data_IF_754925312526
#
_entry.id   IF_754925312526
#
_cell.length_a   1.000
_cell.length_b   1.000
_cell.length_c   1.000
_cell.angle_alpha   90.00
_cell.angle_beta   90.00
_cell.angle_gamma   90.00
#
_symmetry.space_group_name_H-M   'P 1'
#
loop_
_entity.id
_entity.type
_entity.pdbx_description
1 polymer ?
#
# COMPACT_ATOMS: atom_id res chain seq x y z
N UNK A 1 24.42 14.33 -5.71
CA UNK A 1 23.87 13.34 -5.65
C UNK A 1 23.00 12.94 -4.28
N UNK A 2 21.49 12.61 -4.68
CA UNK A 2 20.74 12.81 -3.69
C UNK A 2 20.47 11.50 -2.77
N UNK A 3 21.05 11.78 -1.17
CA UNK A 3 21.02 10.04 -0.82
C UNK A 3 19.62 10.08 -0.09
N UNK A 4 19.23 8.60 0.03
CA UNK A 4 18.17 8.55 1.27
C UNK A 4 18.40 8.07 1.97
N UNK A 5 18.25 8.77 3.65
CA UNK A 5 18.22 8.13 4.32
C UNK A 5 16.64 7.68 4.64
N UNK A 6 17.07 6.22 4.20
CA UNK A 6 15.91 4.65 4.38
C UNK A 6 15.88 4.81 5.77
N UNK A 7 15.58 4.88 6.96
CA UNK A 7 14.48 4.31 7.87
C UNK A 7 14.97 2.57 8.16
N UNK A 8 15.15 2.22 8.82
CA UNK A 8 14.93 0.63 9.01
C UNK A 8 13.43 0.20 8.94
N UNK A 9 12.33 1.09 9.51
CA UNK A 9 11.18 0.72 9.16
C UNK A 9 10.62 1.43 8.01
N UNK A 10 11.33 1.95 7.15
CA UNK A 10 10.79 2.16 5.78
C UNK A 10 11.33 1.05 4.59
N UNK A 11 12.50 0.93 5.53
CA UNK A 11 13.03 -1.04 4.17
C UNK A 11 11.43 -2.18 4.39
N UNK A 12 11.15 -2.27 6.02
CA UNK A 12 10.21 -2.91 6.13
C UNK A 12 8.98 -2.72 5.71
N UNK A 13 8.78 -1.79 5.93
CA UNK A 13 7.44 -1.60 4.52
C UNK A 13 7.34 -1.71 3.41
N UNK A 14 8.43 -1.45 2.66
CA UNK A 14 8.90 -1.26 1.41
C UNK A 14 9.06 -3.44 1.13
N UNK A 15 9.07 -3.97 2.31
CA UNK A 15 9.61 -5.55 2.17
C UNK A 15 8.26 -5.91 2.07
N UNK A 16 6.94 -5.68 3.05
CA UNK A 16 5.93 -6.27 3.16
C UNK A 16 4.76 -5.85 1.69
N UNK A 17 5.03 -3.89 1.21
CA UNK A 17 5.20 -4.19 -0.15
C UNK A 17 5.08 -4.83 -0.95
N UNK A 18 6.49 -5.51 -1.02
CA UNK A 18 7.17 -6.45 -2.18
C UNK A 18 5.86 -7.40 -2.32
N UNK A 19 6.40 -8.13 -0.64
CA UNK A 19 5.61 -9.63 -0.60
C UNK A 19 4.13 -9.61 -1.00
N UNK A 20 3.27 -8.79 -0.41
CA UNK A 20 1.83 -8.62 -0.93
C UNK A 20 1.89 -8.08 -2.57
N UNK A 21 2.57 -7.94 -2.93
CA UNK A 21 2.18 -7.65 -4.50
C UNK A 21 3.13 -8.85 -5.22
N UNK A 22 4.06 -9.56 -4.79
CA UNK A 22 4.45 -10.71 -5.18
C UNK A 22 3.49 -12.13 -5.50
N UNK A 23 2.44 -12.18 -4.03
CA UNK A 23 1.55 -12.93 -3.84
C UNK A 23 0.21 -12.39 -4.88
N UNK A 24 -0.18 -11.63 -4.87
CA UNK A 24 -0.78 -11.22 -5.94
C UNK A 24 -0.72 -11.63 -7.42
N UNK A 25 0.75 -11.15 -8.02
CA UNK A 25 0.95 -11.31 -9.28
C UNK A 25 1.47 -13.10 -9.14
N UNK A 26 1.76 -13.61 -8.48
CA UNK A 26 2.13 -15.43 -8.07
C UNK A 26 0.94 -15.68 -8.47
N UNK A 27 -0.35 -15.39 -7.69
CA UNK A 27 -1.75 -16.24 -7.67
C UNK A 27 -1.92 -16.45 -9.37
N UNK A 28 -1.85 -14.58 -9.80
CA UNK A 28 -2.34 -14.38 -11.26
C UNK A 28 -1.88 -15.17 -12.19
N UNK A 29 -0.08 -15.47 -11.84
CA UNK A 29 0.30 -16.56 -12.75
C UNK A 29 -0.05 -17.88 -12.67
N UNK A 30 0.35 -18.26 -11.20
CA UNK A 30 -0.86 -19.57 -11.46
C UNK A 30 -1.78 -19.73 -11.75
N UNK A 31 -3.10 -18.90 -11.86
CA UNK A 31 -4.49 -19.14 -13.01
C UNK A 31 -3.65 -18.98 -14.09
N UNK A 32 -2.87 -18.42 -14.73
CA UNK A 32 -2.90 -18.27 -15.95
C UNK A 32 -1.91 -19.65 -16.72
N UNK A 33 -0.89 -20.12 -15.75
CA UNK A 33 -0.22 -21.66 -16.02
C UNK A 33 -1.31 -22.56 -15.82
N UNK A 34 -2.02 -22.77 -14.82
CA UNK A 34 -2.93 -23.67 -14.96
C UNK A 34 -4.09 -24.03 -16.10
N UNK A 35 -4.50 -22.35 -16.65
CA UNK A 35 -5.58 -22.34 -17.85
C UNK A 35 -5.28 -22.39 -19.24
N UNK A 36 -3.48 -22.05 -19.52
CA UNK A 36 -2.88 -22.99 -20.35
C UNK A 36 -2.60 -24.04 -19.87
N UNK A 37 -2.34 -24.84 -19.30
CA UNK A 37 -2.16 -26.17 -19.31
C UNK A 37 -3.03 -27.01 -19.64
N UNK A 38 -4.29 -26.59 -19.30
CA UNK A 38 -5.87 -26.97 -19.55
C UNK A 38 -6.24 -27.43 -20.90
N UNK A 39 -5.72 -25.65 -21.38
CA UNK A 39 -5.45 -25.50 -22.81
C UNK A 39 -5.24 -26.71 -23.30
N UNK A 40 -3.70 -26.25 -23.30
CA UNK A 40 -2.34 -27.26 -24.05
C UNK A 40 -2.62 -28.95 -23.91
N UNK A 41 -3.32 -29.62 -23.13
CA UNK A 41 -3.64 -30.35 -22.81
C UNK A 41 -4.94 -30.89 -23.77
N UNK A 42 -6.03 -30.15 -24.00
CA UNK A 42 -7.26 -30.96 -24.75
C UNK A 42 -6.70 -30.74 -26.01
N UNK A 43 -6.43 -29.33 -26.69
CA UNK A 43 -5.26 -29.32 -27.86
C UNK A 43 -4.69 -30.27 -28.38
N UNK A 44 -4.10 -30.68 -27.52
CA UNK A 44 -2.82 -31.91 -28.04
C UNK A 44 -3.72 -32.99 -28.01
N UNK A 45 -5.09 -33.61 -26.92
CA UNK A 45 -5.39 -34.93 -27.27
C UNK A 45 -6.31 -34.86 -28.78
N UNK A 46 -6.64 -33.58 -28.76
CA UNK A 46 -7.73 -33.00 -30.21
C UNK A 46 -6.75 -33.41 -31.34
N UNK A 47 -5.41 -33.29 -31.14
CA UNK A 47 -4.67 -33.25 -32.39
C UNK A 47 -4.34 -34.96 -32.38
N UNK A 48 -3.57 -35.39 -31.06
CA UNK A 48 -3.57 -37.17 -31.35
C UNK A 48 -4.89 -37.59 -32.02
N UNK A 49 -5.98 -37.34 -31.51
CA UNK A 49 -7.24 -38.13 -32.26
C UNK A 49 -7.70 -37.99 -32.92
N UNK A 50 -7.12 -36.69 -33.82
CA UNK A 50 -7.26 -36.61 -35.12
C UNK A 50 -6.36 -37.16 -35.79
N UNK A 51 -4.89 -37.02 -35.61
CA UNK A 51 -3.91 -38.06 -36.43
C UNK A 51 -3.97 -39.43 -36.28
N UNK A 52 -4.69 -39.89 -35.25
CA UNK A 52 -4.63 -41.20 -35.13
C UNK A 52 -5.86 -41.82 -35.81
N UNK A 53 -6.79 -40.94 -36.22
CA UNK A 53 -7.92 -41.04 -37.01
C UNK A 53 -7.45 -41.12 -38.71
N UNK A 54 -6.95 -40.60 -38.60
CA UNK A 54 -6.53 -40.83 -40.19
C UNK A 54 -5.51 -41.84 -40.62
N UNK A 55 -5.24 -42.22 -39.52
CA UNK A 55 -3.62 -42.71 -39.47
C UNK A 55 -4.05 -44.26 -39.46
N UNK A 56 -5.25 -44.41 -39.35
CA UNK A 56 -6.46 -45.66 -38.58
C UNK A 56 -6.12 -46.47 -39.97
N UNK A 57 -6.28 -45.97 -40.86
CA UNK A 57 -6.96 -46.45 -42.60
C UNK A 57 -5.67 -47.23 -42.86
N UNK A 58 -4.23 -46.50 -42.48
CA UNK A 58 -3.07 -47.05 -42.50
C UNK A 58 -2.53 -48.12 -42.09
N UNK A 59 -3.30 -48.32 -40.41
CA UNK A 59 -2.59 -49.56 -39.61
C UNK A 59 -3.23 -50.36 -39.24
N UNK A 60 -2.82 -51.62 -39.49
CA UNK A 60 -3.46 -52.64 -39.12
C UNK A 60 -3.85 -53.46 -37.64
N UNK A 61 -4.75 -52.72 -37.57
CA UNK A 61 -5.71 -52.70 -36.26
C UNK A 61 -6.19 -54.23 -35.67
N UNK A 62 -5.77 -54.88 -36.48
CA UNK A 62 -6.89 -56.14 -36.78
C UNK A 62 -8.39 -55.93 -37.15
N UNK A 63 -9.47 -56.82 -37.00
CA UNK A 63 -10.53 -56.75 -37.25
C UNK A 63 -11.48 -57.88 -36.50
N UNK A 64 -12.31 -57.29 -35.75
CA UNK A 64 -13.31 -58.01 -35.00
C UNK A 64 -13.90 -58.96 -35.61
N UNK A 65 -14.85 -58.67 -36.58
CA UNK A 65 -15.73 -59.28 -37.69
C UNK A 65 -14.96 -60.15 -38.22
N UNK A 66 -13.79 -59.98 -38.93
CA UNK A 66 -12.81 -61.17 -39.34
C UNK A 66 -12.00 -62.03 -38.59
N UNK A 67 -11.90 -61.92 -36.91
CA UNK A 67 -11.26 -62.54 -36.36
C UNK A 67 -9.66 -62.62 -36.46
N UNK A 68 -9.62 -61.18 -37.14
CA UNK A 68 -8.05 -60.91 -37.61
C UNK A 68 -7.08 -60.24 -36.90
N UNK A 69 -6.25 -60.95 -35.75
CA UNK A 69 -5.55 -60.36 -34.82
C UNK A 69 -5.06 -59.06 -35.30
N UNK A 70 -4.27 -58.02 -34.05
CA UNK A 70 -3.75 -56.99 -34.53
C UNK A 70 -2.31 -57.16 -34.50
N UNK A 71 -1.63 -56.32 -35.85
CA UNK A 71 -0.46 -56.37 -35.98
C UNK A 71 0.55 -55.62 -34.74
N UNK A 72 1.24 -56.54 -33.84
CA UNK A 72 1.60 -55.89 -32.93
C UNK A 72 2.91 -55.52 -33.20
N UNK A 73 3.69 -54.92 -33.77
CA UNK A 73 4.71 -55.24 -34.21
C UNK A 73 4.84 -53.01 -35.07
N UNK A 74 3.62 -53.12 -35.73
CA UNK A 74 3.76 -52.08 -36.72
C UNK A 74 3.10 -50.96 -35.71
N UNK A 75 2.19 -51.68 -34.80
CA UNK A 75 1.15 -50.70 -33.87
C UNK A 75 2.61 -50.61 -32.54
N UNK A 76 3.20 -50.92 -32.70
CA UNK A 76 4.04 -50.68 -31.35
C UNK A 76 5.27 -49.55 -32.27
N UNK A 77 5.57 -50.21 -33.36
CA UNK A 77 6.23 -48.75 -33.83
C UNK A 77 5.74 -47.43 -34.42
N UNK A 78 4.40 -47.38 -34.53
CA UNK A 78 3.77 -46.52 -34.55
C UNK A 78 2.99 -45.78 -33.31
N UNK A 79 3.15 -46.36 -31.88
CA UNK A 79 2.91 -45.55 -31.11
C UNK A 79 4.78 -45.52 -30.62
N UNK A 80 5.49 -45.57 -30.52
CA UNK A 80 7.35 -45.05 -30.21
C UNK A 80 7.30 -43.97 -31.49
N UNK A 81 6.98 -43.80 -32.42
CA UNK A 81 6.69 -42.76 -33.19
C UNK A 81 5.74 -41.43 -32.68
N UNK A 82 5.12 -41.70 -32.47
CA UNK A 82 4.20 -40.78 -31.62
C UNK A 82 4.40 -40.23 -30.25
N UNK A 83 4.70 -40.92 -29.73
CA UNK A 83 5.45 -40.58 -28.48
C UNK A 83 6.91 -39.70 -28.72
N UNK A 84 7.55 -40.36 -29.70
CA UNK A 84 9.06 -39.68 -29.72
C UNK A 84 8.69 -38.17 -30.12
N UNK A 85 7.56 -37.76 -30.82
CA UNK A 85 7.40 -36.69 -31.52
C UNK A 85 6.37 -35.60 -30.22
N UNK A 86 6.04 -36.42 -29.94
CA UNK A 86 5.05 -36.25 -28.34
C UNK A 86 6.34 -35.60 -27.37
N UNK A 87 6.99 -36.14 -27.00
CA UNK A 87 8.85 -35.96 -26.05
C UNK A 87 8.99 -34.99 -26.68
N UNK A 88 9.41 -34.78 -27.33
CA UNK A 88 10.23 -33.73 -28.81
C UNK A 88 9.29 -32.19 -28.20
N UNK A 89 8.26 -32.35 -28.36
CA UNK A 89 7.59 -30.89 -28.27
C UNK A 89 6.95 -31.29 -26.54
N UNK A 90 7.34 -31.68 -25.73
CA UNK A 90 7.39 -31.73 -24.45
C UNK A 90 6.10 -31.51 -23.52
N UNK A 91 4.74 -32.40 -24.62
CA UNK A 91 3.79 -32.04 -24.37
C UNK A 91 3.03 -32.31 -23.14
N UNK A 92 3.88 -33.33 -22.65
CA UNK A 92 3.22 -33.72 -21.27
C UNK A 92 2.18 -34.72 -21.87
N UNK A 93 1.88 -35.00 -22.64
CA UNK A 93 1.00 -36.81 -23.27
C UNK A 93 1.29 -37.62 -23.45
N UNK A 94 1.16 -38.84 -23.62
CA UNK A 94 2.03 -40.14 -23.84
C UNK A 94 0.92 -40.90 -24.39
N UNK A 95 0.97 -41.87 -25.52
CA UNK A 95 0.48 -42.95 -25.92
C UNK A 95 0.56 -44.26 -25.51
N UNK A 96 -0.52 -44.42 -24.36
CA UNK A 96 0.00 -45.64 -23.89
C UNK A 96 -0.54 -47.31 -24.74
N UNK A 97 -1.67 -47.18 -25.22
CA UNK A 97 -2.24 -48.15 -25.72
C UNK A 97 -2.94 -48.12 -26.99
N UNK A 98 -3.29 -49.02 -28.50
CA UNK A 98 -3.91 -48.56 -29.10
C UNK A 98 -4.66 -50.89 -28.99
N UNK A 99 -5.87 -50.74 -28.60
CA UNK A 99 -6.59 -52.07 -28.49
C UNK A 99 -6.00 -52.94 -27.42
N UNK A 100 -5.07 -53.80 -27.91
CA UNK A 100 -4.45 -55.01 -26.75
C UNK A 100 -3.01 -54.48 -26.84
N UNK A 101 -2.43 -53.49 -27.87
CA UNK A 101 -1.10 -53.33 -28.13
C UNK A 101 -0.78 -51.91 -27.05
N UNK A 102 0.42 -52.12 -25.90
CA UNK A 102 1.11 -51.74 -25.12
C UNK A 102 2.16 -50.98 -25.84
N UNK A 103 2.37 -49.58 -25.05
CA UNK A 103 4.14 -49.24 -25.32
C UNK A 103 4.88 -49.92 -24.18
N UNK A 104 6.04 -50.34 -25.27
CA UNK A 104 6.98 -50.78 -24.70
C UNK A 104 7.44 -49.85 -23.09
N UNK A 105 7.10 -50.82 -21.92
CA UNK A 105 7.59 -50.46 -20.70
C UNK A 105 8.06 -49.26 -20.23
N UNK A 106 7.45 -48.15 -20.38
CA UNK A 106 7.60 -46.79 -19.58
C UNK A 106 6.71 -46.72 -18.62
N UNK A 107 7.44 -47.51 -17.22
CA UNK A 107 7.01 -47.14 -16.44
C UNK A 107 5.66 -46.04 -15.86
N UNK A 108 4.44 -46.81 -16.11
CA UNK A 108 3.09 -45.39 -15.79
C UNK A 108 3.79 -44.61 -14.21
N UNK A 109 3.89 -43.71 -14.53
CA UNK A 109 4.04 -42.78 -13.19
C UNK A 109 2.83 -43.14 -12.56
N UNK A 110 2.69 -42.94 -10.96
CA UNK A 110 1.21 -43.18 -10.04
C UNK A 110 0.68 -42.28 -10.16
N UNK A 111 0.55 -41.06 -10.90
CA UNK A 111 -0.06 -39.99 -10.61
C UNK A 111 -0.55 -39.62 -12.12
N UNK A 112 -0.11 -40.23 -13.13
CA UNK A 112 -0.76 -39.68 -14.64
C UNK A 112 -2.24 -39.99 -14.75
N UNK A 113 -2.72 -39.38 -15.34
CA UNK A 113 -4.34 -39.48 -15.74
C UNK A 113 -4.52 -40.16 -16.99
N UNK A 114 -5.04 -41.48 -16.52
CA UNK A 114 -5.23 -42.17 -17.86
C UNK A 114 -6.49 -41.77 -18.43
N UNK A 115 -6.56 -41.44 -19.97
CA UNK A 115 -7.49 -40.81 -20.69
C UNK A 115 -8.37 -41.65 -21.80
N UNK A 116 -8.79 -42.85 -22.09
CA UNK A 116 -9.91 -43.98 -22.78
C UNK A 116 -10.95 -42.89 -23.92
N UNK A 117 -10.45 -43.01 -25.20
CA UNK A 117 -11.24 -42.80 -26.18
C UNK A 117 -11.52 -43.87 -27.03
N UNK A 118 -12.74 -44.13 -27.82
CA UNK A 118 -12.69 -44.80 -28.99
C UNK A 118 -12.88 -44.18 -30.44
N UNK A 119 -12.18 -44.92 -31.67
CA UNK A 119 -12.09 -44.28 -32.70
C UNK A 119 -13.13 -45.17 -33.21
N UNK A 120 -14.02 -44.52 -34.29
CA UNK A 120 -14.55 -45.87 -35.78
C UNK A 120 -14.07 -45.55 -36.78
N UNK A 121 -14.06 -46.74 -37.15
CA UNK A 121 -13.66 -46.99 -38.94
C UNK A 121 -14.81 -47.40 -39.09
N UNK A 122 -14.71 -47.47 -40.65
CA UNK A 122 -15.85 -48.28 -41.66
C UNK A 122 -15.62 -49.78 -40.68
N UNK A 123 -14.61 -50.31 -40.56
CA UNK A 123 -14.40 -51.93 -40.48
C UNK A 123 -14.77 -52.61 -39.23
N UNK A 124 -13.90 -51.55 -37.83
CA UNK A 124 -14.11 -51.58 -36.67
C UNK A 124 -14.16 -50.51 -35.67
N UNK A 125 -14.34 -50.35 -34.65
CA UNK A 125 -13.87 -49.30 -33.32
C UNK A 125 -12.39 -50.13 -33.00
N UNK A 126 -11.65 -49.20 -32.22
CA UNK A 126 -10.15 -48.99 -32.01
C UNK A 126 -10.38 -48.08 -30.69
N UNK A 127 -9.87 -48.80 -29.64
CA UNK A 127 -9.49 -48.20 -28.22
C UNK A 127 -8.44 -47.69 -28.26
N UNK A 128 -8.27 -45.99 -27.98
CA UNK A 128 -7.06 -46.02 -27.66
C UNK A 128 -6.79 -45.38 -26.20
N UNK A 129 -5.62 -45.73 -25.68
CA UNK A 129 -5.52 -44.84 -24.26
C UNK A 129 -4.32 -43.69 -24.05
N UNK A 130 -4.48 -43.12 -23.89
CA UNK A 130 -3.44 -41.75 -23.14
C UNK A 130 -2.80 -41.68 -21.99
N UNK A 131 -2.11 -40.99 -21.56
CA UNK A 131 -1.17 -41.02 -20.34
C UNK A 131 -1.11 -39.07 -20.44
N UNK A 132 -1.82 -38.50 -19.41
CA UNK A 132 -1.51 -37.60 -19.53
C UNK A 132 -0.89 -36.23 -18.06
N UNK A 133 0.25 -36.02 -17.60
CA UNK A 133 1.37 -35.81 -16.97
C UNK A 133 -0.71 -34.61 -16.21
N UNK A 134 -0.56 -34.67 -14.36
CA UNK A 134 -1.49 -34.06 -14.06
C UNK A 134 -0.95 -32.86 -13.83
N UNK A 135 -2.22 -31.41 -13.71
CA UNK A 135 -2.10 -30.40 -13.47
C UNK A 135 -1.15 -29.46 -13.07
N UNK A 136 -0.60 -30.17 -11.96
CA UNK A 136 -0.09 -29.31 -10.58
C UNK A 136 1.65 -29.47 -11.28
N UNK A 137 2.01 -30.48 -11.64
CA UNK A 137 3.46 -30.18 -12.63
C UNK A 137 3.24 -28.96 -13.26
N UNK A 138 2.48 -28.14 -13.89
CA UNK A 138 2.25 -27.04 -14.36
C UNK A 138 2.70 -25.98 -13.44
N UNK A 139 2.39 -25.92 -12.10
CA UNK A 139 2.46 -24.51 -11.27
C UNK A 139 4.10 -24.83 -10.80
N UNK A 140 4.76 -23.75 -11.28
CA UNK A 140 5.74 -23.39 -11.38
C UNK A 140 5.33 -21.55 -10.59
N UNK A 141 6.80 -21.53 -9.71
CA UNK A 141 6.95 -20.14 -8.76
C UNK A 141 7.72 -19.31 -10.62
N UNK A 142 6.92 -18.27 -10.66
CA UNK A 142 7.42 -17.23 -12.19
C UNK A 142 8.19 -16.44 -11.59
N UNK A 143 9.63 -16.55 -12.35
CA UNK A 143 10.50 -14.97 -11.78
C UNK A 143 10.16 -13.92 -12.05
N UNK A 144 9.20 -13.73 -13.46
CA UNK A 144 8.39 -12.62 -13.76
C UNK A 144 7.80 -11.92 -12.87
N UNK A 145 7.29 -12.79 -11.73
CA UNK A 145 5.65 -12.25 -10.85
C UNK A 145 7.04 -11.35 -9.86
N UNK A 146 7.86 -11.85 -9.48
CA UNK A 146 9.00 -11.26 -8.72
C UNK A 146 9.67 -9.80 -9.33
N UNK A 147 10.02 -10.20 -10.86
CA UNK A 147 10.52 -8.81 -11.50
C UNK A 147 9.62 -7.97 -11.25
N UNK A 148 8.22 -8.19 -11.81
CA UNK A 148 7.29 -6.93 -11.27
C UNK A 148 6.76 -6.67 -10.53
N UNK A 149 6.86 -7.53 -9.32
CA UNK A 149 6.76 -6.90 -7.85
C UNK A 149 7.76 -5.88 -7.29
N UNK A 150 9.02 -6.26 -7.99
CA UNK A 150 10.32 -5.25 -7.71
C UNK A 150 10.18 -3.95 -8.59
N UNK A 151 9.22 -3.99 -9.48
CA UNK A 151 9.03 -2.68 -10.45
C UNK A 151 7.92 -1.73 -9.79
N UNK A 152 7.17 -2.66 -9.67
CA UNK A 152 5.87 -1.67 -9.13
C UNK A 152 5.60 -1.19 -7.57
N UNK A 153 6.68 -2.04 -6.75
CA UNK A 153 6.63 -1.82 -5.09
C UNK A 153 7.10 -0.52 -5.09
N UNK A 154 7.84 0.64 -6.01
CA UNK A 154 8.00 1.99 -5.52
C UNK A 154 6.74 2.81 -5.52
N UNK A 155 6.09 2.56 -6.41
CA UNK A 155 4.42 3.50 -6.83
C UNK A 155 4.18 3.66 -6.03
N UNK A 156 3.86 2.26 -4.51
CA UNK A 156 3.21 2.11 -3.37
C UNK A 156 4.04 2.72 -2.31
N UNK A 157 5.38 1.97 -2.27
CA UNK A 157 6.17 3.11 -1.07
C UNK A 157 5.86 4.70 -1.27
N UNK A 158 5.17 5.57 -0.42
CA UNK A 158 5.24 6.82 -0.69
C UNK A 158 6.49 6.95 -0.04
N UNK A 159 7.95 7.00 -0.60
CA UNK A 159 9.38 7.33 -0.30
C UNK A 159 9.45 9.10 -0.52
N UNK A 160 8.79 9.42 1.08
CA UNK A 160 9.09 10.69 1.22
C UNK A 160 10.10 11.27 0.50
N UNK A 161 10.51 11.68 -0.90
CA UNK A 161 11.36 12.27 -1.35
C UNK A 161 12.12 13.39 -0.47
N UNK A 162 12.65 13.35 0.45
CA UNK A 162 13.07 14.04 1.02
C UNK A 162 14.50 14.90 0.68
N UNK A 163 14.48 15.68 -0.07
CA UNK A 163 16.28 15.71 -0.59
C UNK A 163 16.90 15.78 0.42
N UNK A 164 18.06 14.96 0.60
CA UNK A 164 19.00 15.21 1.43
C UNK A 164 20.00 16.47 1.13
N UNK A 165 19.88 17.38 1.86
CA UNK A 165 20.86 18.55 1.76
C UNK A 165 21.90 17.61 3.10
N UNK A 166 23.01 17.16 1.96
CA UNK A 166 24.25 16.93 2.54
C UNK A 166 24.77 18.01 3.35
N UNK A 167 24.03 17.18 4.70
CA UNK A 167 25.15 17.57 5.91
C UNK A 167 26.49 16.62 5.64
N UNK A 168 27.65 16.68 5.42
CA UNK A 168 28.94 16.20 6.08
C UNK A 168 28.70 16.26 7.29
N UNK A 169 29.37 14.96 7.39
CA UNK A 169 29.38 14.58 8.88
C UNK A 169 30.10 15.47 9.60
N UNK A 170 30.59 16.07 10.67
CA UNK A 170 31.32 16.31 11.19
C UNK A 170 31.99 15.34 12.07
N UNK A 171 33.40 15.48 11.75
CA UNK A 171 34.27 14.49 13.14
C UNK A 171 33.68 14.57 14.38
N UNK A 172 33.81 14.02 15.13
CA UNK A 172 33.22 13.92 16.95
C UNK A 172 33.68 15.31 17.71
N UNK A 173 33.76 15.99 16.92
CA UNK A 173 33.82 17.11 18.25
C UNK A 173 32.53 17.30 19.36
N UNK A 174 33.27 17.36 20.41
CA UNK A 174 32.59 17.41 21.70
C UNK A 174 31.63 18.52 21.19
N UNK A 175 30.93 18.54 21.19
CA UNK A 175 29.61 20.15 21.33
C UNK A 175 28.98 20.36 22.43
N UNK A 176 29.51 21.43 22.94
CA UNK A 176 28.96 22.28 24.27
C UNK A 176 27.54 22.50 23.92
N UNK A 177 26.74 21.72 24.91
CA UNK A 177 25.05 22.25 25.61
C UNK A 177 24.58 23.22 24.83
N UNK A 178 24.40 23.53 23.94
CA UNK A 178 23.43 24.87 23.25
C UNK A 178 22.16 24.14 22.95
N UNK A 179 21.28 25.06 24.15
CA UNK A 179 20.05 25.04 24.01
C UNK A 179 19.29 25.76 22.93
N UNK A 180 18.78 24.82 22.44
CA UNK A 180 17.90 25.31 21.51
C UNK A 180 16.37 25.60 21.84
N UNK A 181 15.96 27.07 22.06
CA UNK A 181 14.74 27.54 21.92
C UNK A 181 13.70 27.51 21.09
N UNK A 182 13.02 25.96 21.28
CA UNK A 182 11.91 26.23 20.36
C UNK A 182 10.57 27.21 19.87
N UNK A 183 10.87 28.18 19.07
CA UNK A 183 9.77 28.96 18.72
C UNK A 183 8.86 28.88 18.05
N UNK A 184 7.45 29.08 18.17
CA UNK A 184 5.67 28.77 18.35
C UNK A 184 5.60 29.10 16.46
N UNK A 185 4.75 28.12 15.56
CA UNK A 185 5.04 28.39 14.07
C UNK A 185 3.29 28.35 14.07
N UNK A 186 3.07 29.08 13.61
CA UNK A 186 1.39 28.43 13.02
C UNK A 186 1.26 29.02 11.66
N UNK A 187 0.89 28.20 10.76
CA UNK A 187 0.73 27.94 9.70
C UNK A 187 -0.92 28.35 9.24
N UNK A 188 -1.57 29.27 9.00
CA UNK A 188 -3.28 29.47 8.28
C UNK A 188 -3.07 28.88 7.13
N UNK A 189 -2.04 29.10 5.75
CA UNK A 189 -2.37 28.04 4.85
C UNK A 189 -2.85 26.32 5.27
N UNK A 190 -2.11 25.89 6.21
CA UNK A 190 -2.33 24.78 7.12
C UNK A 190 -3.39 23.94 7.94
N UNK A 191 -3.82 25.52 8.24
CA UNK A 191 -4.18 25.43 10.00
C UNK A 191 -3.92 24.91 11.10
N UNK A 192 -2.32 24.35 10.66
CA UNK A 192 -1.52 24.02 11.67
C UNK A 192 -0.84 24.72 13.15
N UNK A 193 -0.92 24.54 14.35
CA UNK A 193 0.21 24.88 15.15
C UNK A 193 1.32 23.71 15.27
N UNK A 194 2.61 24.61 14.93
CA UNK A 194 3.93 23.31 14.89
C UNK A 194 4.96 24.19 16.07
N UNK A 195 5.60 23.35 16.29
CA UNK A 195 7.01 23.99 16.73
C UNK A 195 8.11 24.21 15.66
N UNK A 196 9.59 25.33 15.66
CA UNK A 196 10.63 25.15 15.20
C UNK A 196 11.12 24.84 15.20
N UNK A 197 11.35 23.45 15.81
CA UNK A 197 12.54 22.66 16.50
C UNK A 197 11.75 20.79 16.08
N UNK A 198 10.70 20.99 16.29
CA UNK A 198 10.32 19.58 16.62
C UNK A 198 8.69 19.43 15.17
N UNK A 199 9.26 18.62 14.46
CA UNK A 199 8.09 18.55 12.98
C UNK A 199 7.16 18.01 13.40
N UNK A 200 6.46 18.41 14.95
CA UNK A 200 5.06 17.86 15.28
C UNK A 200 4.29 18.91 14.75
N UNK A 201 3.04 19.09 14.40
CA UNK A 201 2.02 19.98 13.54
C UNK A 201 0.88 19.30 14.51
N UNK A 202 -0.04 20.25 14.58
CA UNK A 202 -1.45 20.21 15.00
C UNK A 202 -2.32 20.83 14.35
N UNK A 203 -3.26 20.00 13.98
CA UNK A 203 -4.48 20.79 13.15
C UNK A 203 -5.19 21.32 13.85
N UNK A 204 -6.33 22.43 14.08
CA UNK A 204 -7.06 23.30 14.85
C UNK A 204 -7.86 23.07 13.70
N UNK A 205 -9.24 23.51 14.82
CA UNK A 205 -10.53 24.24 14.05
C UNK A 205 -10.46 25.55 14.13
N UNK A 206 -11.31 25.98 12.90
CA UNK A 206 -11.28 27.59 12.83
C UNK A 206 -11.21 28.48 13.23
N UNK A 207 -12.66 27.98 14.83
CA UNK A 207 -12.24 29.48 15.33
C UNK A 207 -11.03 29.44 17.07
N UNK A 208 -10.82 28.53 17.23
CA UNK A 208 -10.00 28.06 17.92
C UNK A 208 -8.19 28.84 16.97
N UNK A 209 -7.95 28.12 15.95
CA UNK A 209 -7.21 29.10 15.33
C UNK A 209 -7.24 30.05 15.37
N UNK A 210 -8.32 30.89 14.50
CA UNK A 210 -8.23 32.57 14.87
C UNK A 210 -8.63 33.56 15.59
N UNK A 211 -8.73 32.56 17.05
CA UNK A 211 -8.92 33.10 18.27
C UNK A 211 -7.36 33.46 18.84
N UNK A 212 -6.93 32.15 18.86
CA UNK A 212 -5.33 31.96 19.04
C UNK A 212 -4.06 32.80 18.82
N UNK A 213 -4.60 33.01 17.24
CA UNK A 213 -3.53 33.86 16.45
C UNK A 213 -3.81 35.49 16.68
N UNK A 214 -4.91 35.48 16.98
CA UNK A 214 -5.44 37.17 17.05
C UNK A 214 -4.87 37.75 19.04
N UNK A 215 -5.09 36.41 19.88
CA UNK A 215 -4.59 36.50 21.09
C UNK A 215 -3.45 36.54 21.10
N UNK A 216 -2.34 36.16 20.32
CA UNK A 216 -1.29 36.37 20.63
C UNK A 216 -0.71 37.56 19.97
N UNK A 217 -1.11 37.91 18.77
CA UNK A 217 -1.09 39.98 18.58
C UNK A 217 -1.39 40.72 19.35
N UNK A 218 -2.69 40.32 19.78
CA UNK A 218 -2.93 41.27 20.89
C UNK A 218 -2.06 40.78 22.01
N UNK A 219 -1.23 40.03 22.62
CA UNK A 219 -0.75 39.98 23.61
C UNK A 219 1.05 40.82 23.53
N UNK A 220 1.39 40.92 22.23
CA UNK A 220 2.32 41.61 21.60
C UNK A 220 2.34 42.96 21.94
N UNK A 221 1.26 43.69 21.32
CA UNK A 221 0.59 44.58 21.35
C UNK A 221 0.45 45.35 22.89
N UNK A 222 -0.14 44.64 23.38
CA UNK A 222 -0.71 44.66 24.86
C UNK A 222 0.18 44.21 25.99
N UNK A 223 1.26 43.97 26.25
CA UNK A 223 1.46 42.93 27.54
C UNK A 223 1.41 42.74 28.57
N UNK A 224 0.53 44.31 28.98
CA UNK A 224 0.07 43.95 30.64
C UNK A 224 -1.50 44.37 30.60
N UNK A 225 -1.91 43.47 29.15
CA UNK A 225 -3.32 43.47 29.59
C UNK A 225 -4.00 42.11 30.07
N UNK A 226 -4.71 42.56 31.41
CA UNK A 226 -5.60 41.98 32.09
C UNK A 226 -6.94 41.04 31.17
N UNK A 227 -6.66 39.82 30.60
CA UNK A 227 -7.92 39.45 29.99
C UNK A 227 -9.15 38.54 30.87
N UNK A 228 -9.87 38.93 31.34
CA UNK A 228 -10.68 38.07 32.28
C UNK A 228 -11.81 37.04 31.51
N UNK A 229 -11.79 36.10 32.24
CA UNK A 229 -12.93 34.81 31.91
C UNK A 229 -14.39 35.71 31.83
N UNK A 230 -15.09 36.58 33.01
CA UNK A 230 -16.03 36.83 33.03
C UNK A 230 -16.69 38.50 32.52
N UNK A 231 -15.24 38.62 31.53
CA UNK A 231 -15.59 40.05 30.58
C UNK A 231 -15.81 39.54 29.50
N UNK A 232 -16.45 40.53 28.47
CA UNK A 232 -16.64 39.99 27.27
C UNK A 232 -15.07 40.25 26.80
N UNK A 233 -14.86 39.66 25.66
CA UNK A 233 -13.50 40.18 24.57
C UNK A 233 -13.26 41.53 24.53
N UNK A 234 -12.30 41.97 24.73
CA UNK A 234 -12.15 43.25 24.22
C UNK A 234 -11.88 43.24 22.64
N UNK A 235 -12.93 44.67 22.39
CA UNK A 235 -13.31 44.88 20.49
C UNK A 235 -12.09 44.77 19.66
N UNK A 236 -10.99 45.03 20.47
CA UNK A 236 -9.48 45.44 19.31
C UNK A 236 -9.18 43.42 19.38
N UNK A 237 -9.25 42.48 20.80
CA UNK A 237 -9.30 41.59 19.87
C UNK A 237 -10.46 40.45 19.19
N UNK A 238 -11.31 41.11 19.08
CA UNK A 238 -12.31 40.51 18.26
C UNK A 238 -12.22 40.89 16.92
N UNK A 239 -11.95 42.12 16.68
CA UNK A 239 -11.36 42.66 15.20
C UNK A 239 -10.18 41.26 14.50
N UNK A 240 -9.03 41.75 15.82
CA UNK A 240 -8.29 40.74 14.99
C UNK A 240 -8.28 39.45 14.93
N UNK A 241 -9.33 38.84 15.44
CA UNK A 241 -9.64 37.37 15.52
C UNK A 241 -10.68 37.17 13.79
N UNK A 242 -11.00 38.61 13.68
CA UNK A 242 -12.23 38.60 12.17
C UNK A 242 -11.41 38.97 11.58
N UNK A 243 -10.13 39.75 11.50
CA UNK A 243 -9.32 39.98 10.08
C UNK A 243 -8.64 38.40 9.76
N UNK A 244 -8.16 37.75 10.62
CA UNK A 244 -7.33 36.10 10.79
C UNK A 244 -8.11 35.54 9.89
N UNK A 245 -9.82 35.16 10.17
CA UNK A 245 -11.14 34.96 10.16
C UNK A 245 -11.40 35.07 8.12
N UNK A 246 -11.15 36.24 8.40
CA UNK A 246 -11.48 36.84 6.72
C UNK A 246 -10.40 36.39 6.08
N UNK A 247 -9.23 36.19 6.17
CA UNK A 247 -7.65 35.72 5.66
C UNK A 247 -8.04 34.18 5.67
N UNK A 248 -8.71 33.48 6.28
CA UNK A 248 -8.98 31.63 6.51
C UNK A 248 -9.71 31.65 5.34
N UNK A 249 -11.08 32.58 4.99
CA UNK A 249 -11.89 32.58 3.67
C UNK A 249 -11.24 32.59 2.73
N UNK A 250 -10.15 33.99 2.57
CA UNK A 250 -9.73 34.27 1.04
C UNK A 250 -8.77 32.70 0.66
N UNK A 251 -8.27 32.31 1.71
CA UNK A 251 -7.53 30.81 1.69
C UNK A 251 -8.27 29.45 1.01
N UNK A 252 -9.83 29.59 1.11
CA UNK A 252 -10.72 28.56 0.72
C UNK A 252 -11.34 27.70 1.70
N UNK A 253 -10.80 28.12 3.16
CA UNK A 253 -10.51 27.22 4.51
C UNK A 253 -11.88 27.61 5.43
N UNK A 254 -13.10 28.20 5.15
CA UNK A 254 -14.45 28.24 4.98
C UNK A 254 -15.51 29.23 4.31
N UNK A 255 -16.59 28.90 4.72
CA UNK A 255 -17.96 29.45 3.66
C UNK A 255 -18.63 29.97 4.90
N UNK A 256 -18.51 29.08 5.99
CA UNK A 256 -19.01 30.01 7.02
C UNK A 256 -19.57 30.83 7.49
N UNK A 257 -20.70 31.15 8.22
CA UNK A 257 -21.25 32.41 9.10
C UNK A 257 -19.75 32.80 10.11
N UNK A 258 -19.62 34.06 10.23
CA UNK A 258 -18.18 34.72 11.27
C UNK A 258 -18.92 34.21 12.87
N UNK A 259 -18.35 33.49 12.80
CA UNK A 259 -17.79 32.98 14.81
C UNK A 259 -18.11 33.62 15.19
N UNK A 260 -18.99 33.74 16.36
CA UNK A 260 -18.71 34.10 17.51
C UNK A 260 -18.02 33.93 18.54
N UNK A 261 -17.24 34.47 18.65
CA UNK A 261 -15.55 34.37 19.77
C UNK A 261 -15.94 34.56 21.60
N UNK A 262 -17.09 35.16 21.49
CA UNK A 262 -17.26 35.66 23.05
C UNK A 262 -18.38 34.26 23.99
N UNK A 263 -18.88 33.25 22.76
CA UNK A 263 -19.28 31.97 23.11
C UNK A 263 -18.68 31.05 23.13
N UNK A 264 -18.48 30.23 24.60
CA UNK A 264 -18.34 28.93 24.66
C UNK A 264 -16.38 29.30 24.85
N UNK A 265 -16.04 30.51 25.34
CA UNK A 265 -14.64 30.70 25.28
C UNK A 265 -13.86 29.65 25.85
N UNK A 266 -13.44 29.16 27.24
CA UNK A 266 -13.52 28.00 27.97
C UNK A 266 -13.44 26.71 27.07
N UNK A 267 -14.01 26.20 26.26
CA UNK A 267 -14.00 25.35 25.47
C UNK A 267 -13.02 25.92 24.09
N UNK A 268 -13.00 26.68 23.62
CA UNK A 268 -11.88 27.59 22.48
C UNK A 268 -10.87 27.53 23.91
N UNK A 269 -10.50 27.72 24.62
CA UNK A 269 -9.29 27.78 25.46
C UNK A 269 -8.77 26.49 25.72
N UNK A 270 -9.93 25.75 26.06
CA UNK A 270 -9.46 23.68 26.08
C UNK A 270 -9.21 23.62 25.27
N UNK A 271 -9.19 23.66 23.73
CA UNK A 271 -8.72 23.13 22.38
C UNK A 271 -7.61 23.67 22.15
N UNK A 272 -7.33 24.72 22.30
CA UNK A 272 -6.03 25.25 22.14
C UNK A 272 -4.72 24.83 23.30
N UNK A 273 -5.13 24.91 24.63
CA UNK A 273 -4.62 24.48 25.31
C UNK A 273 -3.87 22.79 25.00
N UNK A 274 -5.16 22.09 24.84
CA UNK A 274 -4.72 20.71 24.43
C UNK A 274 -3.77 20.37 23.22
N UNK A 275 -3.70 21.38 21.57
CA UNK A 275 -3.24 21.28 21.08
C UNK A 275 -1.63 21.53 21.03
N UNK A 276 -1.61 22.36 22.41
CA UNK A 276 -0.31 22.95 22.87
C UNK A 276 0.75 21.90 23.05
N UNK A 277 -0.23 21.45 24.25
CA UNK A 277 0.23 19.87 24.94
C UNK A 277 0.90 19.35 24.21
N UNK A 278 0.71 18.43 22.87
CA UNK A 278 0.42 17.78 22.07
C UNK A 278 2.10 18.80 20.72
N UNK A 279 2.09 19.71 20.53
CA UNK A 279 3.12 20.49 19.95
C UNK A 279 4.17 20.59 20.75
N UNK A 280 4.12 20.84 22.27
CA UNK A 280 5.44 21.13 23.65
C UNK A 280 5.78 20.10 23.75
N UNK A 281 5.43 18.47 23.23
CA UNK A 281 5.92 17.86 23.93
C UNK A 281 7.36 17.38 24.48
N UNK A 282 7.86 17.45 25.28
CA UNK A 282 8.94 17.35 25.65
C UNK A 282 10.13 18.97 26.29
N UNK A 283 9.19 19.77 25.79
CA UNK A 283 9.75 21.25 26.36
C UNK A 283 8.80 22.33 27.57
N UNK A 284 8.88 21.83 28.38
CA UNK A 284 7.83 22.10 29.91
C UNK A 284 8.31 23.40 29.82
N UNK A 285 9.24 23.86 29.92
CA UNK A 285 9.61 25.42 30.31
C UNK A 285 9.38 26.05 29.26
N UNK A 286 9.56 26.23 28.01
CA UNK A 286 8.77 27.11 26.82
C UNK A 286 7.21 27.09 26.77
N UNK A 287 6.72 25.69 27.00
CA UNK A 287 5.35 26.15 27.07
C UNK A 287 5.06 26.82 27.92
N UNK A 288 5.31 27.42 28.72
CA UNK A 288 4.92 28.33 29.92
C UNK A 288 4.56 29.49 29.40
N UNK A 289 5.39 30.12 28.40
CA UNK A 289 5.43 31.12 27.48
C UNK A 289 4.55 31.50 26.82
N UNK A 290 4.09 30.37 25.54
CA UNK A 290 2.76 30.07 24.58
C UNK A 290 1.22 29.71 25.33
N UNK A 291 1.51 29.28 26.51
CA UNK A 291 0.28 28.45 27.09
C UNK A 291 -0.79 29.51 28.15
N UNK A 292 -2.22 30.08 27.07
CA UNK A 292 -3.09 30.86 28.17
C UNK A 292 -3.21 30.01 29.64
N UNK A 293 -2.92 30.71 30.47
CA UNK A 293 -3.43 30.05 31.85
C UNK A 293 -4.46 29.34 32.34
N UNK A 294 -4.79 28.54 33.09
CA UNK A 294 -6.20 27.76 33.31
C UNK A 294 -6.79 28.75 34.36
N UNK A 295 -8.26 29.24 34.44
CA UNK A 295 -9.26 29.18 35.33
C UNK A 295 -8.83 28.22 36.76
N UNK A 296 -8.11 28.43 37.98
CA UNK A 296 -8.43 27.67 39.43
C UNK A 296 -9.24 28.26 40.38
N UNK A 297 -10.00 27.06 40.50
CA UNK A 297 -10.72 27.52 41.78
C UNK A 297 -12.31 27.10 41.55
N UNK A 298 -13.07 26.71 42.55
CA UNK A 298 -14.52 26.37 41.98
C UNK A 298 -15.50 27.30 42.05
N UNK A 299 -16.29 27.81 41.36
CA UNK A 299 -17.46 28.89 41.23
C UNK A 299 -17.22 29.85 41.06
N UNK A 300 -17.64 31.38 41.38
CA UNK A 300 -17.85 32.74 40.63
C UNK A 300 -16.21 32.99 41.02
N UNK A 301 -14.90 32.11 41.34
CA UNK A 301 -13.93 32.20 42.02
C UNK A 301 -12.68 32.14 40.90
N UNK A 302 -13.18 31.14 39.53
CA UNK A 302 -12.54 30.80 38.61
C UNK A 302 -12.83 31.90 37.86
N UNK A 303 -13.25 32.94 37.67
CA UNK A 303 -13.62 33.65 36.42
C UNK A 303 -12.78 35.00 36.75
N UNK A 304 -12.21 35.22 37.66
CA UNK A 304 -11.53 36.46 38.19
C UNK A 304 -9.97 35.73 37.61
N UNK A 305 -9.38 34.61 37.20
CA UNK A 305 -8.03 34.59 36.77
C UNK A 305 -7.57 35.01 35.29
N UNK A 306 -6.77 35.79 35.08
CA UNK A 306 -6.72 36.00 33.05
C UNK A 306 -6.56 34.38 32.03
N UNK A 307 -6.43 35.14 30.82
CA UNK A 307 -6.19 34.09 30.29
C UNK A 307 -4.90 34.48 29.74
N UNK A 308 -4.50 36.09 29.38
CA UNK A 308 -3.14 36.53 28.73
C UNK A 308 -2.01 35.81 28.65
N UNK A 309 -1.46 35.94 27.73
CA UNK A 309 -0.54 34.75 27.56
C UNK A 309 0.66 35.91 28.37
N UNK A 310 1.87 35.34 29.00
CA UNK A 310 2.75 35.80 29.91
C UNK A 310 3.73 36.79 28.91
N UNK A 311 4.62 37.43 28.85
CA UNK A 311 4.97 38.88 28.29
C UNK A 311 6.05 37.67 26.69
N UNK A 312 5.40 37.89 25.98
CA UNK A 312 5.75 37.51 24.57
C UNK A 312 6.52 38.41 23.59
N UNK A 313 7.10 38.50 23.27
CA UNK A 313 8.25 38.94 21.51
C UNK A 313 7.36 38.88 21.15
N UNK A 314 7.65 39.65 19.54
CA UNK A 314 7.49 39.42 18.25
C UNK A 314 8.76 38.07 17.71
N UNK A 315 9.66 38.48 18.21
CA UNK A 315 10.49 37.40 17.72
C UNK A 315 10.35 35.70 17.85
N UNK A 316 9.83 35.87 18.71
CA UNK A 316 8.91 34.35 19.61
C UNK A 316 8.10 33.46 18.51
N UNK A 317 7.31 34.16 17.59
CA UNK A 317 6.20 33.62 17.18
C UNK A 317 6.07 34.11 15.41
N UNK A 318 6.02 32.56 14.85
CA UNK A 318 6.41 32.77 13.43
C UNK A 318 4.82 32.53 12.87
N UNK A 319 4.31 33.63 12.02
CA UNK A 319 3.30 33.50 11.96
C UNK A 319 3.14 32.91 9.96
N UNK A 320 3.19 32.04 9.50
CA UNK A 320 2.76 31.50 8.09
C UNK A 320 1.56 32.06 7.59
N UNK A 321 1.29 32.68 6.31
CA UNK A 321 0.29 32.92 5.56
C UNK A 321 -0.82 34.15 6.46
N UNK A 322 -0.08 35.02 6.70
CA UNK A 322 -0.53 36.25 7.01
C UNK A 322 -1.02 36.91 5.33
#
# INVERSE_FOLDING_TARGET
MKTYDITPNDWLKGLIVVLVLFTVFQTGALIGQGSAGLYTDHETIDQIRSRISLDLQFLDVGNHTLKTPPNHETLRHYISRINTILSDKNTGVKLLAIQSVTADSQALNENERIIKFTLHNSEQSVNVQLAAVPIYQFFALSPLALVASLLIAPLFVKAKLNPRVTKTPPSPVVIPEIKVTPKLTINLTEKTIGNGVNDVTVQLQNKPLCFYTALLHYCIENPDAALMHHKDIPPELTNLATKVFTRLMELGHTKRKRPDFNANLDKTLSEIRAALEEVFVGFSDEKIRYYPPRAQGEGSRSKQHSYALPVLSHDDVVIIGE
#
